data_IF_672104454754
#
_entry.id   IF_672104454754
#
_cell.length_a   1.000
_cell.length_b   1.000
_cell.length_c   1.000
_cell.angle_alpha   90.00
_cell.angle_beta   90.00
_cell.angle_gamma   90.00
#
_symmetry.space_group_name_H-M   'P 1'
#
loop_
_entity.id
_entity.type
_entity.pdbx_description
1 polymer ?
#
# COMPACT_ATOMS: atom_id res chain seq x y z
N UNK A 1 -25.09 5.23 -3.32
CA UNK A 1 -23.64 4.52 -3.76
C UNK A 1 -24.16 3.01 -4.39
N UNK A 2 -23.51 2.86 -5.30
CA UNK A 2 -23.45 1.31 -5.90
C UNK A 2 -22.13 0.54 -5.34
N UNK A 3 -22.74 -0.49 -5.29
CA UNK A 3 -21.86 -1.88 -4.66
C UNK A 3 -21.04 -2.46 -5.87
N UNK A 4 -19.72 -1.84 -5.95
CA UNK A 4 -18.90 -2.86 -7.08
C UNK A 4 -17.95 -4.18 -6.08
N UNK A 5 -18.79 -4.84 -5.67
CA UNK A 5 -18.24 -6.02 -5.16
C UNK A 5 -17.38 -6.58 -6.11
N UNK A 6 -16.38 -7.29 -6.27
CA UNK A 6 -15.78 -8.46 -7.44
C UNK A 6 -15.85 -9.37 -6.98
N UNK A 7 -16.16 -9.94 -7.76
CA UNK A 7 -16.15 -11.74 -7.87
C UNK A 7 -15.46 -12.62 -8.95
N UNK A 8 -14.94 -13.39 -8.53
CA UNK A 8 -14.00 -14.22 -9.79
C UNK A 8 -14.98 -15.54 -9.76
N UNK A 9 -14.72 -15.40 -11.53
CA UNK A 9 -15.51 -16.66 -11.60
C UNK A 9 -14.30 -16.98 -13.51
N UNK A 10 -14.77 -18.03 -13.99
CA UNK A 10 -14.32 -18.73 -14.50
C UNK A 10 -13.23 -19.90 -14.38
N UNK A 11 -13.55 -20.89 -14.12
CA UNK A 11 -12.63 -22.13 -13.13
C UNK A 11 -12.74 -23.00 -14.20
N UNK A 12 -12.98 -22.71 -15.61
CA UNK A 12 -12.64 -24.10 -16.46
C UNK A 12 -10.90 -24.74 -16.42
N UNK A 13 -9.99 -23.72 -16.70
CA UNK A 13 -8.72 -24.08 -16.43
C UNK A 13 -8.38 -24.52 -14.91
N UNK A 14 -9.10 -24.23 -13.64
CA UNK A 14 -8.55 -24.59 -12.33
C UNK A 14 -8.53 -25.67 -12.48
N UNK A 15 -6.83 -25.90 -11.63
CA UNK A 15 -6.88 -27.56 -11.16
C UNK A 15 -6.89 -27.72 -9.39
N UNK A 16 -7.14 -29.30 -9.18
CA UNK A 16 -7.45 -29.66 -7.72
C UNK A 16 -5.51 -29.10 -7.72
N UNK A 17 -5.30 -29.02 -6.11
CA UNK A 17 -4.50 -29.04 -5.93
C UNK A 17 -3.30 -30.24 -6.08
N UNK A 18 -2.17 -29.66 -5.14
CA UNK A 18 -1.68 -31.25 -5.30
C UNK A 18 -1.87 -31.75 -4.29
N UNK A 19 -1.74 -33.45 -3.79
CA UNK A 19 -2.40 -34.38 -3.33
C UNK A 19 -0.67 -35.25 -2.74
N UNK A 20 -0.98 -35.53 -1.64
CA UNK A 20 0.05 -35.69 -0.92
C UNK A 20 1.13 -35.18 -0.74
N UNK A 21 2.74 -35.62 -1.21
CA UNK A 21 3.84 -34.61 -1.28
C UNK A 21 4.10 -34.15 -2.53
N UNK A 22 3.14 -34.27 -3.32
CA UNK A 22 3.51 -32.98 -4.32
C UNK A 22 3.69 -31.69 -4.08
N UNK A 23 4.46 -31.44 -4.52
CA UNK A 23 4.81 -29.67 -4.48
C UNK A 23 3.86 -28.85 -5.84
N UNK A 24 3.66 -29.60 -6.82
CA UNK A 24 2.63 -28.70 -8.25
C UNK A 24 1.81 -29.83 -8.47
N UNK A 25 1.35 -29.07 -9.58
CA UNK A 25 0.64 -29.93 -10.57
C UNK A 25 1.34 -29.63 -12.18
N UNK A 26 1.68 -30.60 -12.31
CA UNK A 26 2.42 -31.17 -14.15
C UNK A 26 1.09 -30.86 -15.04
N UNK A 27 1.11 -29.62 -16.26
CA UNK A 27 0.34 -29.85 -17.07
C UNK A 27 0.39 -28.91 -18.29
N UNK A 28 0.11 -29.22 -19.40
CA UNK A 28 0.03 -28.68 -20.69
C UNK A 28 0.18 -26.77 -20.19
N UNK A 29 0.44 -26.05 -20.49
CA UNK A 29 0.92 -24.80 -21.00
C UNK A 29 -0.61 -23.92 -21.04
N UNK A 30 -1.58 -24.03 -20.49
CA UNK A 30 -2.88 -23.64 -20.86
C UNK A 30 -2.81 -21.47 -20.31
N UNK A 31 -3.65 -20.61 -20.59
CA UNK A 31 -3.97 -19.84 -19.76
C UNK A 31 -4.02 -18.78 -21.01
N UNK A 32 -3.97 -17.59 -20.13
CA UNK A 32 -4.07 -16.14 -20.94
C UNK A 32 -2.68 -15.50 -20.92
N UNK A 33 -2.54 -15.37 -22.19
CA UNK A 33 -0.91 -14.93 -22.75
C UNK A 33 -0.91 -12.91 -21.91
N UNK A 34 0.49 -13.11 -21.09
CA UNK A 34 0.16 -12.03 -20.35
C UNK A 34 0.82 -12.20 -18.91
N UNK A 35 -0.03 -13.16 -18.22
CA UNK A 35 -0.14 -13.91 -17.21
C UNK A 35 0.35 -14.62 -16.34
N UNK A 36 0.79 -15.58 -17.36
CA UNK A 36 1.46 -16.79 -17.52
C UNK A 36 3.04 -16.73 -16.70
N UNK A 37 3.23 -17.31 -15.16
CA UNK A 37 4.53 -16.72 -14.41
C UNK A 37 5.78 -17.69 -15.10
N UNK A 38 6.74 -16.74 -15.63
CA UNK A 38 7.76 -17.31 -16.54
C UNK A 38 8.05 -18.82 -16.20
N UNK A 39 7.65 -19.61 -14.71
CA UNK A 39 8.22 -21.04 -14.28
C UNK A 39 7.43 -22.13 -14.88
N UNK A 40 5.83 -21.15 -14.73
CA UNK A 40 4.92 -22.60 -15.80
C UNK A 40 5.11 -22.18 -16.85
N UNK A 41 5.55 -21.56 -17.63
CA UNK A 41 5.65 -21.53 -18.47
C UNK A 41 6.63 -22.55 -19.59
N UNK A 42 7.94 -22.33 -18.61
CA UNK A 42 9.22 -22.69 -18.74
C UNK A 42 8.94 -24.58 -18.26
N UNK A 43 7.91 -24.98 -17.46
CA UNK A 43 8.23 -26.33 -16.96
C UNK A 43 6.98 -27.05 -17.07
N UNK A 44 5.45 -25.86 -17.41
CA UNK A 44 4.72 -26.77 -17.30
C UNK A 44 3.91 -27.13 -15.79
N UNK A 45 5.00 -26.78 -14.75
CA UNK A 45 4.52 -26.74 -13.06
C UNK A 45 3.59 -25.86 -12.51
N UNK A 46 2.17 -26.30 -12.78
CA UNK A 46 1.60 -24.75 -11.68
C UNK A 46 1.23 -25.23 -10.40
N UNK A 47 1.24 -24.19 -9.54
CA UNK A 47 1.53 -24.02 -7.96
C UNK A 47 0.86 -22.73 -7.57
N UNK A 48 0.17 -22.72 -6.25
CA UNK A 48 -0.22 -21.61 -5.77
C UNK A 48 0.92 -20.28 -6.24
N UNK A 49 2.17 -20.16 -6.49
CA UNK A 49 3.16 -18.93 -6.27
C UNK A 49 2.70 -18.66 -8.46
N UNK A 50 2.10 -19.71 -8.96
CA UNK A 50 1.99 -19.29 -10.66
C UNK A 50 0.88 -18.42 -10.46
N UNK A 51 -0.54 -18.53 -9.12
CA UNK A 51 -1.07 -17.66 -9.18
C UNK A 51 -0.87 -16.08 -8.61
N UNK A 52 -0.15 -16.35 -7.48
CA UNK A 52 0.52 -14.87 -7.21
C UNK A 52 0.98 -14.20 -8.18
N UNK A 53 1.83 -14.77 -9.15
CA UNK A 53 2.52 -13.74 -9.89
C UNK A 53 0.98 -13.52 -11.31
N UNK A 54 0.21 -14.12 -11.48
CA UNK A 54 -0.94 -14.32 -12.36
C UNK A 54 -1.97 -12.33 -11.82
N UNK A 55 -2.33 -12.97 -10.19
CA UNK A 55 -2.47 -11.74 -9.23
C UNK A 55 -1.79 -10.32 -9.35
N UNK A 56 -0.28 -10.12 -9.27
CA UNK A 56 0.25 -9.57 -9.46
C UNK A 56 0.37 -8.47 -10.63
N UNK A 57 0.37 -9.10 -12.10
CA UNK A 57 -0.23 -8.72 -13.39
C UNK A 57 -1.76 -8.17 -13.14
N UNK A 58 -2.51 -8.48 -12.46
CA UNK A 58 -4.09 -7.77 -12.61
C UNK A 58 -4.01 -6.92 -11.97
N UNK A 59 -2.44 -6.73 -10.61
CA UNK A 59 -2.79 -5.40 -9.82
C UNK A 59 -2.10 -4.31 -10.77
N UNK A 60 -1.23 -4.65 -11.36
CA UNK A 60 -0.40 -3.73 -12.71
C UNK A 60 -1.88 -3.07 -13.82
N UNK A 61 -2.86 -3.76 -14.05
CA UNK A 61 -3.81 -3.41 -15.02
C UNK A 61 -4.20 -2.53 -13.72
N UNK A 62 -4.66 -2.86 -12.86
CA UNK A 62 -5.90 -1.83 -12.04
C UNK A 62 -4.91 -0.62 -11.64
N UNK A 63 -3.72 -0.51 -11.67
CA UNK A 63 -2.97 0.82 -11.22
C UNK A 63 -2.75 1.63 -12.53
N UNK A 64 -2.53 0.86 -13.97
CA UNK A 64 -2.26 1.41 -15.02
C UNK A 64 -3.50 1.84 -15.38
N UNK A 65 -4.39 0.89 -15.83
CA UNK A 65 -5.70 0.88 -16.87
C UNK A 65 -5.22 0.77 -18.18
N UNK A 66 -3.90 -0.10 -18.30
CA UNK A 66 -3.56 -1.06 -19.17
C UNK A 66 -4.37 -2.15 -19.30
N UNK A 67 -3.64 -3.01 -20.37
CA UNK A 67 -4.11 -4.57 -20.55
C UNK A 67 -2.75 -5.23 -20.65
N UNK A 68 -2.58 -6.60 -19.94
CA UNK A 68 -1.49 -7.09 -19.62
C UNK A 68 -0.53 -7.14 -21.32
N UNK A 69 -1.65 -7.83 -21.90
CA UNK A 69 -0.53 -7.87 -23.49
C UNK A 69 -1.53 -6.42 -24.39
N UNK A 70 -0.38 -5.53 -25.00
CA UNK A 70 -0.94 -4.50 -26.07
C UNK A 70 -0.58 -5.03 -27.21
N UNK A 71 -1.52 -5.55 -28.05
CA UNK A 71 -1.41 -5.98 -29.30
C UNK A 71 -1.16 -5.01 -30.40
N UNK A 72 -1.00 -3.61 -30.23
CA UNK A 72 -1.13 -2.35 -30.70
C UNK A 72 0.07 -1.57 -30.71
N UNK A 73 0.78 -2.29 -29.74
CA UNK A 73 2.12 -1.91 -29.30
C UNK A 73 3.25 -2.83 -29.70
N UNK A 74 4.53 -2.46 -30.63
CA UNK A 74 5.34 -3.50 -31.01
C UNK A 74 6.75 -3.00 -29.78
N UNK A 75 7.68 -4.22 -29.67
CA UNK A 75 8.43 -4.62 -28.66
C UNK A 75 8.04 -4.73 -27.40
N UNK A 76 9.02 -4.23 -26.41
CA UNK A 76 9.17 -4.29 -25.24
C UNK A 76 7.89 -3.83 -24.44
N UNK A 77 7.23 -2.71 -24.91
CA UNK A 77 6.54 -2.00 -24.13
C UNK A 77 5.19 -2.99 -24.38
N UNK A 78 4.63 -3.96 -25.22
CA UNK A 78 3.50 -4.91 -25.54
C UNK A 78 3.49 -5.64 -24.13
N UNK A 79 4.62 -5.80 -23.75
CA UNK A 79 4.06 -6.76 -22.02
C UNK A 79 3.70 -6.10 -20.57
N UNK A 80 3.17 -5.41 -19.96
CA UNK A 80 2.54 -4.89 -19.01
C UNK A 80 3.73 -5.02 -18.05
N UNK A 81 4.06 -5.70 -17.84
CA UNK A 81 5.15 -5.95 -16.73
C UNK A 81 6.82 -5.78 -16.73
N UNK A 82 6.66 -5.58 -18.36
CA UNK A 82 8.22 -4.94 -18.24
C UNK A 82 8.31 -3.78 -19.17
N UNK A 83 6.89 -3.37 -19.02
CA UNK A 83 7.42 -1.98 -19.31
C UNK A 83 6.88 -0.93 -17.81
N UNK A 84 6.14 -1.63 -17.09
CA UNK A 84 6.48 -0.86 -15.94
C UNK A 84 7.64 -1.59 -14.65
N UNK A 85 8.31 -2.81 -14.67
CA UNK A 85 8.99 -2.79 -14.24
C UNK A 85 10.12 -1.84 -13.83
N UNK A 86 10.71 -0.74 -14.24
CA UNK A 86 11.58 0.33 -14.13
C UNK A 86 11.29 1.13 -13.25
N UNK A 87 9.69 1.27 -13.07
CA UNK A 87 9.09 2.23 -12.67
C UNK A 87 8.45 1.82 -10.95
N UNK A 88 7.96 0.75 -10.40
CA UNK A 88 7.53 0.27 -9.84
C UNK A 88 8.28 0.14 -8.10
N UNK A 89 9.47 0.09 -8.28
CA UNK A 89 10.30 0.11 -7.09
C UNK A 89 11.04 1.62 -6.78
N UNK A 90 10.75 2.67 -7.76
CA UNK A 90 10.95 4.36 -7.44
C UNK A 90 9.61 5.04 -7.13
N UNK A 91 9.17 5.44 -5.99
CA UNK A 91 8.27 6.35 -5.49
C UNK A 91 7.66 7.42 -6.28
N UNK A 92 9.29 7.98 -6.81
CA UNK A 92 9.15 9.52 -7.31
C UNK A 92 8.94 9.23 -9.17
N UNK A 93 8.77 8.05 -9.49
CA UNK A 93 8.91 7.78 -10.75
C UNK A 93 7.17 6.72 -11.11
N UNK A 94 6.75 6.40 -10.13
CA UNK A 94 5.46 5.54 -9.85
C UNK A 94 4.33 6.45 -10.65
N UNK A 95 4.52 7.49 -10.94
CA UNK A 95 3.07 8.58 -11.59
C UNK A 95 3.27 7.98 -12.90
N UNK A 96 4.10 7.87 -13.69
CA UNK A 96 4.64 7.18 -14.98
C UNK A 96 3.74 5.81 -15.36
N UNK A 97 3.49 5.52 -14.37
CA UNK A 97 2.51 3.94 -14.73
C UNK A 97 0.94 4.16 -13.90
N UNK A 98 1.01 5.15 -13.47
CA UNK A 98 -0.80 5.13 -12.74
C UNK A 98 -1.73 5.44 -13.85
N UNK A 99 -2.73 4.92 -13.72
CA UNK A 99 -4.01 5.44 -15.26
C UNK A 99 -4.29 6.51 -14.85
N UNK A 100 -3.88 7.35 -16.30
CA UNK A 100 -4.16 8.56 -16.39
C UNK A 100 -5.59 9.53 -15.98
N UNK A 101 -6.73 8.18 -16.39
CA UNK A 101 -7.97 8.79 -15.82
C UNK A 101 -8.01 8.95 -14.64
N UNK A 102 -6.95 8.79 -13.75
CA UNK A 102 -6.99 8.73 -12.34
C UNK A 102 -6.62 10.14 -12.18
N UNK A 103 -6.35 11.44 -12.97
CA UNK A 103 -5.75 12.31 -12.86
C UNK A 103 -5.21 12.39 -11.85
N UNK A 104 -4.26 11.66 -10.94
CA UNK A 104 -3.75 12.28 -10.00
C UNK A 104 -4.22 11.86 -8.39
N UNK A 105 -5.48 11.57 -8.57
CA UNK A 105 -6.34 11.76 -7.90
C UNK A 105 -6.46 10.29 -6.95
N UNK A 106 -5.44 10.01 -5.97
CA UNK A 106 -5.57 8.75 -5.42
C UNK A 106 -4.53 8.64 -4.13
N UNK A 107 -4.24 7.84 -3.47
CA UNK A 107 -3.40 7.96 -1.94
C UNK A 107 -2.44 7.51 -2.64
N UNK A 108 -1.48 8.22 -2.13
CA UNK A 108 -0.28 8.56 -3.20
C UNK A 108 1.01 7.07 -2.32
N UNK A 109 0.38 7.32 -0.71
CA UNK A 109 1.25 5.93 -0.03
C UNK A 109 0.17 5.05 -0.57
N UNK A 110 -0.34 4.70 -0.73
CA UNK A 110 -1.44 3.48 -0.93
C UNK A 110 -0.88 3.02 -2.18
N UNK A 111 -1.09 3.89 -3.52
CA UNK A 111 -0.59 3.13 -4.65
C UNK A 111 1.02 2.60 -4.67
N UNK A 112 1.45 3.48 -3.61
CA UNK A 112 3.20 2.89 -3.80
C UNK A 112 3.37 1.72 -3.31
N UNK A 113 2.66 1.34 -2.05
CA UNK A 113 2.84 0.19 -1.40
C UNK A 113 1.89 -0.83 -2.52
N UNK A 114 0.86 -0.72 -2.76
CA UNK A 114 0.37 -1.46 -3.76
C UNK A 114 1.34 -1.88 -5.03
N UNK A 115 1.87 -0.68 -5.46
CA UNK A 115 2.76 -0.74 -6.66
C UNK A 115 3.92 -1.77 -5.74
N UNK A 116 4.61 -1.46 -4.93
CA UNK A 116 5.40 -2.75 -4.36
C UNK A 116 5.12 -4.10 -4.24
N UNK A 117 4.19 -4.04 -3.93
CA UNK A 117 3.27 -5.61 -3.41
C UNK A 117 2.82 -6.05 -5.11
N UNK A 118 2.46 -5.63 -5.94
CA UNK A 118 2.55 -6.18 -7.15
C UNK A 118 3.91 -6.50 -7.99
N UNK A 119 4.92 -5.27 -7.52
CA UNK A 119 6.63 -5.72 -7.52
C UNK A 119 6.66 -7.16 -7.21
N UNK A 120 6.67 -7.24 -5.97
CA UNK A 120 6.73 -8.59 -4.96
C UNK A 120 5.98 -9.75 -5.59
N UNK A 121 4.65 -9.43 -6.04
CA UNK A 121 3.90 -11.03 -6.82
C UNK A 121 4.91 -11.52 -8.25
N UNK A 122 5.37 -10.07 -8.61
CA UNK A 122 5.97 -10.11 -10.20
C UNK A 122 7.73 -10.89 -10.24
N UNK A 123 8.08 -11.30 -9.31
CA UNK A 123 9.39 -11.62 -8.93
C UNK A 123 9.27 -13.24 -9.72
N UNK A 124 10.45 -13.08 -10.85
CA UNK A 124 11.24 -14.51 -11.46
C UNK A 124 11.09 -15.48 -10.73
N UNK A 125 11.94 -15.42 -9.62
CA UNK A 125 11.24 -16.62 -8.64
C UNK A 125 10.50 -16.54 -7.59
N UNK A 126 10.08 -17.62 -8.10
CA UNK A 126 8.56 -18.03 -7.45
C UNK A 126 8.23 -18.39 -5.72
N UNK A 127 9.78 -18.99 -5.33
CA UNK A 127 10.18 -18.57 -3.73
C UNK A 127 9.74 -17.71 -3.00
N UNK A 128 10.63 -16.41 -4.00
CA UNK A 128 10.41 -14.88 -3.36
C UNK A 128 9.01 -14.22 -3.82
N UNK A 129 8.01 -14.65 -3.86
CA UNK A 129 6.83 -14.22 -4.27
C UNK A 129 6.52 -14.32 -3.04
N UNK A 130 5.28 -13.41 -2.25
CA UNK A 130 4.78 -13.86 -1.26
C UNK A 130 3.48 -14.97 -0.83
N UNK A 131 3.12 -15.40 -0.14
CA UNK A 131 2.48 -16.28 0.07
C UNK A 131 0.77 -15.34 -0.23
N UNK A 132 -0.49 -15.89 -0.83
CA UNK A 132 -1.63 -14.75 -0.77
C UNK A 132 -1.75 -14.71 0.08
N UNK A 133 -2.03 -15.23 1.35
CA UNK A 133 -2.19 -14.91 2.82
C UNK A 133 -1.70 -13.73 3.03
N UNK A 134 0.07 -13.16 2.72
CA UNK A 134 0.38 -12.04 2.69
C UNK A 134 0.17 -10.88 1.89
N UNK A 135 -0.31 -11.54 0.65
CA UNK A 135 -0.96 -10.44 -0.09
C UNK A 135 -2.11 -9.33 0.39
N UNK A 136 -3.24 -10.35 0.97
CA UNK A 136 -4.17 -9.91 1.32
C UNK A 136 -4.03 -9.21 2.48
N UNK A 137 -2.85 -9.65 3.68
CA UNK A 137 -2.34 -8.82 4.84
C UNK A 137 -2.04 -7.50 4.38
N UNK A 138 -1.49 -7.16 3.18
CA UNK A 138 -1.24 -5.91 3.34
C UNK A 138 -1.97 -5.61 2.09
N UNK A 139 -2.99 -6.03 1.56
CA UNK A 139 -4.09 -4.95 0.74
C UNK A 139 -5.17 -4.72 1.94
N UNK A 140 -5.32 -5.16 2.99
CA UNK A 140 -6.20 -4.49 4.45
C UNK A 140 -5.46 -3.47 4.72
N UNK A 141 -3.91 -3.63 4.69
CA UNK A 141 -3.46 -1.98 5.46
C UNK A 141 -3.32 -1.24 4.53
N UNK A 142 -3.58 -1.37 2.97
CA UNK A 142 -3.98 -0.38 2.03
C UNK A 142 -5.16 0.53 1.99
N UNK A 143 -6.32 -0.53 2.74
CA UNK A 143 -7.62 0.11 2.85
C UNK A 143 -7.60 0.47 3.71
N UNK A 144 -7.23 0.35 5.31
CA UNK A 144 -7.88 0.93 6.66
C UNK A 144 -7.63 2.52 6.66
N UNK A 145 -6.83 3.47 5.96
CA UNK A 145 -7.11 4.91 6.15
C UNK A 145 -8.60 5.56 6.26
N UNK A 146 -9.53 4.73 6.05
CA UNK A 146 -10.78 4.93 6.02
C UNK A 146 -11.45 4.77 7.15
N UNK A 147 -11.02 4.28 8.43
CA UNK A 147 -11.36 4.35 9.79
C UNK A 147 -10.67 4.86 10.40
N UNK A 148 -10.50 6.12 10.22
CA UNK A 148 -10.12 6.78 11.70
C UNK A 148 -11.20 7.23 12.13
N UNK A 149 -12.04 6.90 13.40
CA UNK A 149 -13.12 7.42 14.13
C UNK A 149 -12.85 8.98 14.59
N UNK A 150 -13.74 9.80 13.74
CA UNK A 150 -13.83 10.78 14.74
C UNK A 150 -13.98 10.95 15.51
N UNK A 151 -12.78 11.06 16.67
CA UNK A 151 -12.96 11.56 17.92
C UNK A 151 -13.82 12.99 18.07
N UNK A 152 -15.13 12.42 18.28
CA UNK A 152 -15.67 13.88 18.67
C UNK A 152 -15.45 13.99 20.27
N UNK A 153 -14.46 14.42 20.53
CA UNK A 153 -14.69 15.56 22.15
C UNK A 153 -15.66 16.52 21.97
N UNK A 154 -16.65 16.05 22.32
CA UNK A 154 -18.24 16.79 23.14
C UNK A 154 -19.03 15.52 23.31
N UNK A 155 -19.84 15.63 24.47
CA UNK A 155 -20.11 15.94 25.71
C UNK A 155 -20.02 14.99 26.68
N UNK A 156 -19.93 14.62 28.13
CA UNK A 156 -20.65 13.61 28.84
C UNK A 156 -19.73 14.00 30.65
N UNK A 157 -19.26 15.57 30.74
CA UNK A 157 -19.38 15.93 32.12
C UNK A 157 -19.92 16.81 32.62
N UNK A 158 -21.38 16.72 33.14
CA UNK A 158 -21.52 18.08 33.63
C UNK A 158 -22.84 17.41 34.37
N UNK A 159 -22.10 17.00 35.84
CA UNK A 159 -22.95 17.27 37.15
C UNK A 159 -22.19 17.98 37.91
N UNK A 160 -23.09 18.88 38.25
CA UNK A 160 -23.03 19.73 40.27
C UNK A 160 -21.69 20.98 40.09
N UNK A 161 -22.14 22.00 39.66
CA UNK A 161 -21.57 23.51 40.68
C UNK A 161 -22.95 23.86 40.76
N UNK A 162 -22.60 24.74 41.98
CA UNK A 162 -24.02 25.39 42.61
C UNK A 162 -23.65 26.60 41.95
N UNK A 163 -24.68 27.98 42.37
CA UNK A 163 -25.17 29.03 41.56
C UNK A 163 -24.22 30.15 42.52
N UNK A 164 -23.97 30.86 41.35
CA UNK A 164 -23.60 32.11 41.30
C UNK A 164 -24.10 32.92 42.28
N UNK A 165 -23.10 33.98 42.56
CA UNK A 165 -23.63 35.32 42.47
C UNK A 165 -21.79 36.34 42.44
N UNK A 166 -22.16 37.75 41.71
CA UNK A 166 -21.34 38.82 41.51
C UNK A 166 -22.13 39.66 42.20
N UNK A 167 -21.40 41.54 42.37
CA UNK A 167 -19.77 41.62 41.32
C UNK A 167 -18.86 42.87 42.75
N UNK A 168 -17.87 43.18 42.55
CA UNK A 168 -17.27 45.10 42.24
C UNK A 168 -15.86 44.77 42.89
N UNK A 169 -15.40 45.11 42.10
CA UNK A 169 -14.20 46.52 41.81
C UNK A 169 -13.05 46.65 42.90
N UNK A 170 -12.33 47.02 42.63
CA UNK A 170 -10.95 47.64 42.93
C UNK A 170 -9.74 47.02 43.85
N UNK A 171 -8.11 47.72 43.12
CA UNK A 171 -7.60 48.34 43.95
C UNK A 171 -6.40 47.47 43.93
N UNK A 172 -5.04 48.46 43.06
CA UNK A 172 -3.89 47.79 43.27
C UNK A 172 -3.02 48.31 44.32
N UNK A 173 -1.73 48.11 44.31
CA UNK A 173 -0.42 47.18 44.50
C UNK A 173 0.54 47.65 45.89
N UNK A 174 1.30 46.78 46.17
CA UNK A 174 3.01 46.96 46.64
C UNK A 174 3.57 45.52 46.92
N UNK A 175 4.47 45.87 46.44
CA UNK A 175 6.07 45.76 46.56
C UNK A 175 6.56 44.44 46.90
N UNK A 176 7.56 43.92 46.93
CA UNK A 176 9.28 44.57 47.16
C UNK A 176 10.15 43.64 46.66
N UNK A 177 10.72 44.61 45.96
CA UNK A 177 12.78 43.52 45.11
C UNK A 177 13.64 43.99 46.55
N UNK A 178 14.62 43.40 46.62
CA UNK A 178 15.52 43.09 45.33
C UNK A 178 16.38 42.13 45.54
N UNK A 179 17.89 41.69 44.77
CA UNK A 179 18.63 42.20 44.39
C UNK A 179 19.46 41.35 43.39
N UNK A 180 20.54 41.85 42.33
CA UNK A 180 21.93 41.46 42.28
C UNK A 180 21.84 39.95 41.04
N UNK A 181 21.77 40.42 39.74
CA UNK A 181 22.72 39.94 38.67
C UNK A 181 24.51 39.68 39.29
N UNK A 182 25.49 39.22 38.45
CA UNK A 182 25.77 38.68 37.05
C UNK A 182 26.23 37.62 36.29
N UNK A 183 26.39 37.61 35.38
CA UNK A 183 27.22 37.01 33.75
C UNK A 183 28.07 36.30 34.09
N UNK A 184 28.75 35.64 33.00
CA UNK A 184 28.61 35.00 31.62
C UNK A 184 29.53 33.87 31.25
N UNK A 185 28.96 33.07 30.74
CA UNK A 185 29.88 32.60 29.62
C UNK A 185 31.32 31.73 29.36
N UNK A 186 31.27 30.44 28.52
CA UNK A 186 32.00 30.00 27.59
C UNK A 186 31.22 28.38 27.12
N UNK A 187 31.14 27.73 26.08
CA UNK A 187 31.54 27.34 24.61
C UNK A 187 32.51 26.40 25.04
N UNK A 188 32.12 25.03 24.42
CA UNK A 188 32.64 25.09 23.11
C UNK A 188 32.49 23.57 23.57
N UNK A 189 32.12 22.69 21.78
CA UNK A 189 32.37 21.45 21.65
C UNK A 189 33.31 21.03 20.74
N UNK A 190 33.82 19.86 20.21
CA UNK A 190 33.55 18.63 20.13
C UNK A 190 34.73 17.41 19.96
N UNK A 191 34.76 16.38 19.82
CA UNK A 191 35.38 15.11 18.92
C UNK A 191 36.41 13.75 19.56
N UNK A 192 35.26 13.25 19.22
CA UNK A 192 36.61 11.78 18.13
C UNK A 192 37.43 11.05 18.97
N UNK A 193 37.23 9.76 19.24
CA UNK A 193 38.41 9.00 18.85
C UNK A 193 37.60 7.40 17.97
#
# INVERSE_FOLDING_TARGET
MQEFNSKLSDFGLAKAGPTGDRTHVSTQVMGTQGYAAPEYVATGRLTAKSDVYSFGVVMLELLSGRRAVDKTIAGVDQNLVDWAKPYLGDKRRLFRIMDSKLEGQYPQKGAFMAATLALQCLNREAKARPAMIDVLATLEQIEAPKQAPRISLSEHQRLHAPVRRSPARNRTPSNVTPTASPLPSVRQSPRAR
#
